data_IF_165299560124
#
_entry.id   IF_165299560124
#
_cell.length_a   1.000
_cell.length_b   1.000
_cell.length_c   1.000
_cell.angle_alpha   90.00
_cell.angle_beta   90.00
_cell.angle_gamma   90.00
#
_symmetry.space_group_name_H-M   'P 1'
#
loop_
_entity.id
_entity.type
_entity.pdbx_description
1 polymer ?
#
# COMPACT_ATOMS: atom_id res chain seq x y z
N UNK A 1 -20.43 -2.52 5.97
CA UNK A 1 -19.25 -2.59 6.40
C UNK A 1 -18.47 -1.25 5.85
N UNK A 2 -18.72 -0.28 6.88
CA UNK A 2 -17.67 0.73 7.08
C UNK A 2 -16.47 0.46 7.43
N UNK A 3 -15.72 0.66 6.80
CA UNK A 3 -14.01 0.28 7.18
C UNK A 3 -13.49 1.63 6.79
N UNK A 4 -13.52 2.62 7.48
CA UNK A 4 -12.43 2.55 8.38
C UNK A 4 -12.21 4.11 9.18
N UNK A 5 -11.04 4.00 10.13
CA UNK A 5 -10.30 5.17 10.56
C UNK A 5 -9.36 5.45 10.24
N UNK A 6 -9.19 6.20 9.17
CA UNK A 6 -7.33 6.71 8.58
C UNK A 6 -6.81 7.58 9.59
N UNK A 7 -5.37 7.35 10.17
CA UNK A 7 -4.87 8.31 11.04
C UNK A 7 -3.75 8.34 10.52
N UNK A 8 -3.71 9.72 9.47
CA UNK A 8 -3.06 10.30 8.78
C UNK A 8 -2.18 11.11 9.70
N UNK A 9 -1.16 11.24 9.84
CA UNK A 9 -0.03 12.21 10.50
C UNK A 9 0.52 12.60 9.00
N UNK A 10 0.73 13.91 8.55
CA UNK A 10 1.00 14.60 7.55
C UNK A 10 2.37 14.53 7.68
N UNK A 11 2.91 14.61 8.99
CA UNK A 11 4.39 15.03 9.08
C UNK A 11 5.39 13.89 9.30
N UNK A 12 4.52 12.41 9.48
CA UNK A 12 5.59 11.39 9.25
C UNK A 12 5.94 10.66 8.62
N UNK A 13 7.49 10.34 8.06
CA UNK A 13 8.16 9.85 6.98
C UNK A 13 7.50 8.29 6.54
N UNK A 14 7.06 7.85 8.03
CA UNK A 14 5.98 6.54 7.55
C UNK A 14 4.91 6.71 7.70
N UNK A 15 3.56 6.44 6.69
CA UNK A 15 2.03 5.89 6.92
C UNK A 15 1.89 4.82 6.80
N UNK A 16 0.99 4.17 8.18
CA UNK A 16 0.19 3.66 8.02
C UNK A 16 -1.49 3.36 7.77
N UNK A 17 -2.13 2.48 6.83
CA UNK A 17 -3.01 2.31 5.95
C UNK A 17 -3.63 1.47 6.24
N UNK A 18 -5.25 1.68 6.57
CA UNK A 18 -6.04 -0.01 6.79
C UNK A 18 -6.60 0.36 5.28
N UNK A 19 -6.88 -0.84 4.57
CA UNK A 19 -8.09 -1.16 3.17
C UNK A 19 -8.36 -2.42 3.57
N UNK A 20 -9.68 -2.42 2.92
CA UNK A 20 -10.12 -3.60 2.26
C UNK A 20 -10.09 -4.08 1.20
N UNK A 21 -10.25 -5.07 0.78
CA UNK A 21 -10.65 -5.72 -0.60
C UNK A 21 -11.85 -6.87 -0.66
N UNK A 22 -12.42 -6.62 -1.81
CA UNK A 22 -13.71 -7.59 -1.68
C UNK A 22 -13.78 -8.42 -2.71
N UNK A 23 -14.03 -10.05 -2.01
CA UNK A 23 -13.74 -10.75 -2.77
C UNK A 23 -13.65 -11.48 -4.38
N UNK A 24 -14.51 -10.18 -4.94
CA UNK A 24 -14.61 -9.99 -6.15
C UNK A 24 -14.10 -8.80 -7.16
N UNK A 25 -12.78 -7.86 -6.15
CA UNK A 25 -12.58 -6.54 -6.47
C UNK A 25 -11.09 -7.03 -7.20
N UNK A 26 -10.16 -6.31 -7.89
CA UNK A 26 -8.60 -6.06 -7.37
C UNK A 26 -8.50 -4.64 -6.56
N UNK A 27 -7.38 -4.88 -5.79
CA UNK A 27 -6.83 -4.33 -4.72
C UNK A 27 -6.91 -2.35 -5.41
N UNK A 28 -7.12 -2.51 -6.57
CA UNK A 28 -7.26 -1.20 -7.21
C UNK A 28 -5.75 -0.34 -7.03
N UNK A 29 -4.82 -0.63 -7.05
CA UNK A 29 -3.62 -0.11 -6.77
C UNK A 29 -2.73 -0.40 -8.05
N UNK A 30 -1.63 0.62 -9.04
CA UNK A 30 -1.03 0.54 -9.98
C UNK A 30 0.23 0.54 -8.93
N UNK A 31 1.09 -0.35 -9.53
CA UNK A 31 2.62 -0.68 -8.38
C UNK A 31 3.42 -0.60 -9.49
N UNK A 32 4.34 -0.05 -9.21
CA UNK A 32 5.89 0.34 -9.92
C UNK A 32 7.24 -0.09 -9.22
N UNK A 33 7.60 -0.89 -9.33
CA UNK A 33 8.50 -1.19 -8.62
C UNK A 33 8.92 -0.45 -7.12
N UNK A 34 7.76 -1.44 -6.60
CA UNK A 34 7.65 -1.56 -5.37
C UNK A 34 6.43 -0.10 -4.73
N UNK A 35 6.75 0.57 -5.97
CA UNK A 35 5.93 1.86 -5.55
C UNK A 35 4.52 2.03 -5.99
N UNK A 36 3.74 2.91 -5.07
CA UNK A 36 2.41 3.04 -5.23
C UNK A 36 2.53 4.01 -6.08
N UNK A 37 2.16 4.00 -7.71
CA UNK A 37 1.57 4.81 -9.04
C UNK A 37 0.46 5.48 -9.35
N UNK A 38 -0.43 4.58 -9.12
CA UNK A 38 -1.41 5.12 -8.94
C UNK A 38 -2.62 4.12 -8.30
N UNK A 39 -3.78 4.28 -8.68
CA UNK A 39 -4.97 3.43 -8.29
C UNK A 39 -6.07 3.01 -8.99
N UNK A 40 -7.08 2.18 -8.99
CA UNK A 40 -8.40 2.12 -10.35
C UNK A 40 -9.30 2.99 -9.30
N UNK A 41 -10.43 3.30 -10.41
CA UNK A 41 -11.35 4.79 -9.96
C UNK A 41 -12.58 3.08 -9.04
N UNK A 42 -12.98 3.19 -8.22
CA UNK A 42 -14.15 2.79 -7.19
C UNK A 42 -13.30 1.67 -6.15
N UNK A 43 -11.86 1.70 -5.90
CA UNK A 43 -11.53 0.84 -5.11
C UNK A 43 -11.32 1.79 -3.49
N UNK A 44 -11.25 0.63 -2.81
CA UNK A 44 -10.64 1.21 -1.51
C UNK A 44 -9.93 2.26 -0.96
N UNK A 45 -8.67 1.65 -2.03
CA UNK A 45 -7.29 2.70 -2.31
C UNK A 45 -7.71 4.07 -2.31
N UNK A 46 -8.86 4.11 -3.25
CA UNK A 46 -8.83 5.45 -3.57
C UNK A 46 -9.56 6.70 -2.60
N UNK A 47 -11.12 5.61 -2.07
CA UNK A 47 -11.57 5.97 -0.82
C UNK A 47 -10.84 6.03 0.33
N UNK A 48 -9.80 5.34 0.96
CA UNK A 48 -9.17 5.72 1.96
C UNK A 48 -8.12 6.98 1.73
N UNK A 49 -7.85 7.14 0.27
CA UNK A 49 -6.38 8.69 0.33
C UNK A 49 -5.35 7.90 0.32
N UNK A 50 -5.30 6.87 -0.27
CA UNK A 50 -3.77 6.10 -0.28
C UNK A 50 -2.69 7.05 -1.57
N UNK A 51 -1.93 7.28 -0.16
CA UNK A 51 -0.68 8.31 -1.36
C UNK A 51 -0.33 7.86 -2.22
N UNK A 52 0.11 8.37 -3.37
CA UNK A 52 1.40 8.29 -4.61
C UNK A 52 2.38 8.90 -3.93
N UNK A 53 3.64 8.02 -4.66
CA UNK A 53 5.12 7.86 -4.58
C UNK A 53 5.18 7.67 -2.71
N UNK A 54 4.63 6.27 -2.84
CA UNK A 54 5.32 5.68 -1.60
C UNK A 54 5.90 4.39 -2.23
N UNK A 55 6.48 3.72 -1.56
CA UNK A 55 6.97 2.71 -1.52
C UNK A 55 6.10 1.88 -0.05
N UNK A 56 5.91 0.08 -0.87
CA UNK A 56 5.45 -0.15 0.34
C UNK A 56 6.54 -1.18 0.87
N UNK A 57 6.27 -0.94 2.21
CA UNK A 57 7.52 -1.62 3.04
C UNK A 57 6.81 -3.06 4.05
N UNK A 58 5.52 -2.97 4.33
CA UNK A 58 4.80 -3.94 5.07
C UNK A 58 3.61 -4.05 4.79
N UNK A 59 2.98 -5.45 4.31
CA UNK A 59 1.73 -5.72 4.45
C UNK A 59 1.16 -6.96 5.61
N UNK A 60 0.20 -6.09 6.57
CA UNK A 60 0.15 -6.99 7.65
C UNK A 60 1.12 -7.54 8.48
N UNK A 61 1.82 -6.16 8.72
CA UNK A 61 2.78 -6.37 9.19
C UNK A 61 4.72 -7.15 8.93
N UNK A 62 4.23 -7.97 7.95
CA UNK A 62 5.17 -8.61 7.05
C UNK A 62 6.07 -7.85 6.34
N UNK A 63 7.34 -7.69 5.56
CA UNK A 63 7.92 -7.36 5.03
C UNK A 63 8.14 -7.43 3.84
N UNK A 64 8.03 -6.57 3.01
CA UNK A 64 7.84 -7.17 1.35
C UNK A 64 9.03 -5.94 0.78
N UNK A 65 9.60 -5.38 0.77
CA UNK A 65 10.93 -4.96 0.63
C UNK A 65 12.07 -5.98 -0.45
N UNK A 66 11.72 -5.35 -1.82
CA UNK A 66 13.02 -6.36 -2.77
C UNK A 66 12.15 -7.43 -3.06
N UNK A 67 10.68 -7.20 -3.01
CA UNK A 67 9.67 -8.62 -4.19
C UNK A 67 9.79 -7.07 -4.90
N UNK A 68 9.47 -7.69 -6.09
CA UNK A 68 9.16 -7.36 -7.50
C UNK A 68 7.55 -7.58 -7.18
N UNK A 69 6.61 -6.59 -8.39
CA UNK A 69 5.60 -6.41 -8.72
C UNK A 69 4.88 -7.26 -8.67
N UNK A 70 5.02 -8.60 -9.31
CA UNK A 70 4.51 -9.47 -9.58
C UNK A 70 3.91 -10.56 -8.48
N UNK A 71 5.38 -10.29 -7.48
CA UNK A 71 5.02 -11.32 -6.21
C UNK A 71 4.13 -10.10 -5.05
N UNK A 72 4.33 -8.77 -5.42
CA UNK A 72 3.24 -8.31 -4.30
C UNK A 72 1.99 -8.36 -4.81
N UNK A 73 1.59 -8.62 -6.36
CA UNK A 73 0.12 -8.85 -6.80
C UNK A 73 -0.12 -9.98 -6.01
N UNK A 74 0.82 -11.15 -6.37
CA UNK A 74 0.43 -12.58 -5.74
C UNK A 74 -0.23 -12.38 -4.49
N UNK A 75 0.75 -11.52 -3.29
CA UNK A 75 0.47 -11.23 -2.06
C UNK A 75 -1.50 -10.56 -2.14
N UNK A 76 -1.36 -9.51 -2.67
CA UNK A 76 -2.93 -8.89 -2.83
C UNK A 76 -3.54 -10.03 -3.27
N UNK A 77 -3.78 -10.37 -4.13
CA UNK A 77 -4.47 -11.28 -4.54
C UNK A 77 -5.05 -12.64 -3.76
N UNK A 78 -4.07 -13.02 -2.78
CA UNK A 78 -4.64 -13.99 -1.87
C UNK A 78 -4.91 -13.20 -0.40
N UNK A 79 -5.31 -11.73 -0.16
CA UNK A 79 -5.80 -10.77 1.06
C UNK A 79 -7.00 -11.02 0.65
N UNK A 80 -7.95 -11.61 2.00
CA UNK A 80 -9.34 -11.14 1.50
C UNK A 80 -9.94 -10.56 2.56
N UNK A 81 -10.57 -9.62 2.93
CA UNK A 81 -10.96 -8.96 3.58
C UNK A 81 -10.30 -7.67 3.54
N UNK A 82 -10.28 -6.81 5.06
CA UNK A 82 -9.21 -5.86 5.66
C UNK A 82 -8.22 -6.24 5.82
N UNK A 83 -6.75 -5.29 5.45
CA UNK A 83 -5.56 -5.16 5.82
C UNK A 83 -4.70 -4.05 5.40
N UNK A 84 -3.53 -4.10 5.99
CA UNK A 84 -2.96 -2.97 6.43
C UNK A 84 -1.23 -2.86 5.76
N UNK A 85 -1.68 -1.58 5.15
CA UNK A 85 0.05 -1.31 4.02
C UNK A 85 0.55 -0.34 5.40
N UNK A 86 2.08 -0.41 5.76
CA UNK A 86 3.37 0.64 6.31
C UNK A 86 4.18 0.80 5.02
N UNK A 87 3.85 2.20 4.35
CA UNK A 87 4.19 3.01 3.52
C UNK A 87 5.08 3.88 3.36
N UNK A 88 6.05 4.32 3.50
CA UNK A 88 7.68 4.84 3.28
C UNK A 88 7.58 5.69 1.75
N UNK A 89 7.78 7.47 1.94
CA UNK A 89 8.27 8.29 0.95
C UNK A 89 9.08 7.58 -0.04
N UNK A 90 8.91 7.52 -1.18
CA UNK A 90 9.79 6.99 -1.53
C UNK A 90 11.59 7.62 -1.90
N UNK A 91 11.77 9.09 -1.80
CA UNK A 91 12.66 10.31 -1.42
C UNK A 91 13.26 9.58 -0.23
N UNK A 92 12.56 8.43 0.94
CA UNK A 92 13.66 8.04 1.76
C UNK A 92 13.54 7.14 2.09
N UNK A 93 13.24 6.41 1.46
CA UNK A 93 13.34 5.16 0.53
C UNK A 93 14.89 4.75 -0.23
N UNK A 94 14.77 5.67 -0.64
CA UNK A 94 16.00 5.33 -1.39
C UNK A 94 17.61 5.89 -0.71
N UNK A 95 17.15 6.76 0.22
CA UNK A 95 18.56 6.83 1.63
C UNK A 95 18.72 5.62 1.91
N UNK A 96 17.87 5.05 2.44
CA UNK A 96 17.85 3.71 3.20
C UNK A 96 18.60 2.57 2.77
N UNK A 97 18.59 2.15 0.97
CA UNK A 97 18.87 1.46 -0.14
C UNK A 97 20.20 2.19 -0.62
N UNK A 98 20.26 3.06 -0.76
CA UNK A 98 21.55 3.28 -1.76
C UNK A 98 22.61 3.41 -0.94
N UNK A 99 22.92 3.52 0.65
CA UNK A 99 23.28 3.45 1.71
C UNK A 99 25.21 2.73 1.07
#
# INVERSE_FOLDING_TARGET
MHCTSNFFSFSAPVSWIQLCRRADEKIGLKIEDGVIRGFEENSSARDNGVPLDRHIVEINGVNVVGLNDEKLEQIFAAITGAFTLTLLRHKDYDKLVSG
#
